data_IF_410186224781
#
_entry.id   IF_410186224781
#
_cell.length_a   1.000
_cell.length_b   1.000
_cell.length_c   1.000
_cell.angle_alpha   90.00
_cell.angle_beta   90.00
_cell.angle_gamma   90.00
#
_symmetry.space_group_name_H-M   'P 1'
#
loop_
_entity.id
_entity.type
_entity.pdbx_description
1 polymer ?
#
# COMPACT_ATOMS: atom_id res chain seq x y z
N UNK A 1 -5.86 -27.32 -5.37
CA UNK A 1 -4.84 -26.16 -3.96
C UNK A 1 -5.43 -25.01 -4.27
N UNK A 2 -5.40 -23.80 -3.25
CA UNK A 2 -5.51 -22.48 -3.10
C UNK A 2 -4.65 -21.42 -4.21
N UNK A 3 -4.99 -21.05 -4.54
CA UNK A 3 -4.31 -20.22 -5.65
C UNK A 3 -3.84 -18.67 -5.29
N UNK A 4 -2.51 -18.75 -5.28
CA UNK A 4 -2.10 -17.31 -4.43
C UNK A 4 -0.67 -16.74 -5.78
N UNK A 5 -1.10 -15.43 -5.64
CA UNK A 5 -0.13 -15.05 -6.53
C UNK A 5 -0.05 -13.44 -6.55
N UNK A 6 1.09 -13.10 -6.64
CA UNK A 6 1.49 -11.48 -6.32
C UNK A 6 0.68 -10.38 -7.15
N UNK A 7 0.14 -9.32 -5.76
CA UNK A 7 -0.67 -8.49 -5.96
C UNK A 7 0.14 -7.28 -6.27
N UNK A 8 0.52 -6.82 -4.94
CA UNK A 8 1.30 -4.99 -5.10
C UNK A 8 2.70 -5.67 -4.01
N UNK A 9 3.17 -4.77 -4.39
CA UNK A 9 4.25 -4.14 -3.33
C UNK A 9 4.01 -3.04 -2.89
N UNK A 10 4.80 -2.73 -1.56
CA UNK A 10 4.57 -1.64 -0.54
C UNK A 10 5.60 -1.30 -0.47
N UNK A 11 5.77 0.05 -0.11
CA UNK A 11 6.61 0.74 -0.34
C UNK A 11 6.14 2.13 1.12
N UNK A 12 6.32 1.35 2.26
CA UNK A 12 6.14 2.59 3.56
C UNK A 12 7.25 3.83 3.21
N UNK A 13 6.43 5.06 3.69
CA UNK A 13 7.46 6.56 3.55
C UNK A 13 6.49 7.35 4.89
N UNK A 14 7.34 8.06 5.35
CA UNK A 14 7.06 9.26 6.45
C UNK A 14 5.84 9.97 5.81
N UNK A 15 5.72 10.80 4.75
CA UNK A 15 4.41 11.39 4.09
C UNK A 15 4.45 10.81 2.58
N UNK A 16 3.14 10.58 2.06
CA UNK A 16 3.22 10.39 0.92
C UNK A 16 3.89 11.11 -0.20
N UNK A 17 3.55 12.31 -0.35
CA UNK A 17 5.22 13.25 -1.05
C UNK A 17 6.60 12.91 -0.91
N UNK A 18 6.80 12.17 0.24
CA UNK A 18 8.11 11.55 0.09
C UNK A 18 9.16 10.40 -0.35
N UNK A 19 7.50 9.01 -0.29
CA UNK A 19 7.19 8.17 -0.64
C UNK A 19 7.11 8.33 -2.56
N UNK A 20 6.41 9.18 -3.16
CA UNK A 20 6.16 9.21 -4.57
C UNK A 20 7.47 9.76 -5.06
N UNK A 21 8.24 10.80 -4.36
CA UNK A 21 9.73 11.39 -5.00
C UNK A 21 10.53 10.46 -4.89
N UNK A 22 10.51 9.27 -3.57
CA UNK A 22 11.64 8.28 -3.51
C UNK A 22 11.18 7.20 -4.93
N UNK A 23 10.23 7.40 -5.47
CA UNK A 23 9.89 6.06 -6.34
C UNK A 23 10.16 6.56 -7.95
N UNK A 24 9.72 7.76 -7.98
CA UNK A 24 10.00 8.72 -9.59
C UNK A 24 11.65 8.45 -9.25
N UNK A 25 12.12 8.79 -8.58
CA UNK A 25 13.88 8.66 -8.62
C UNK A 25 14.21 7.83 -9.10
N UNK A 26 13.93 6.13 -8.25
CA UNK A 26 14.51 4.87 -8.58
C UNK A 26 13.94 4.46 -9.72
N UNK A 27 12.91 4.61 -10.25
CA UNK A 27 11.83 3.81 -11.50
C UNK A 27 11.81 5.24 -12.94
N UNK A 28 11.86 5.89 -12.42
CA UNK A 28 11.60 6.98 -13.63
C UNK A 28 10.02 6.68 -13.61
N UNK A 29 9.36 7.02 -12.84
CA UNK A 29 7.80 7.35 -12.65
C UNK A 29 7.33 7.18 -11.53
N UNK A 30 6.62 8.20 -11.77
CA UNK A 30 6.31 9.08 -10.49
C UNK A 30 4.59 8.42 -9.93
N UNK A 31 4.48 8.01 -9.25
CA UNK A 31 3.09 7.07 -8.25
C UNK A 31 1.82 8.09 -8.94
N UNK A 32 0.86 7.87 -8.93
CA UNK A 32 -0.33 8.44 -8.41
C UNK A 32 -1.02 8.65 -7.85
N UNK A 33 -1.57 9.63 -7.01
CA UNK A 33 -2.20 9.54 -5.93
C UNK A 33 -3.47 8.77 -6.33
N UNK A 34 -3.82 8.02 -5.31
CA UNK A 34 -4.85 6.98 -5.10
C UNK A 34 -5.88 7.59 -3.97
N UNK A 35 -6.04 7.04 -2.95
CA UNK A 35 -7.53 7.38 -2.20
C UNK A 35 -6.71 6.85 -0.73
N UNK A 36 -8.23 7.45 0.15
CA UNK A 36 -7.90 6.98 1.46
C UNK A 36 -8.38 5.70 2.46
N UNK A 37 -7.55 5.43 3.37
CA UNK A 37 -8.19 3.90 4.01
C UNK A 37 -8.63 4.56 5.36
N UNK A 38 -9.82 5.04 5.31
CA UNK A 38 -10.52 5.55 6.59
C UNK A 38 -10.80 4.73 7.50
N UNK A 39 -10.70 3.39 7.44
CA UNK A 39 -11.01 1.93 8.28
C UNK A 39 -8.96 1.96 8.69
N UNK A 40 -8.14 2.49 8.12
CA UNK A 40 -6.96 2.77 9.01
C UNK A 40 -6.33 4.21 9.05
N UNK A 41 -6.39 5.18 8.87
CA UNK A 41 -6.22 6.19 9.25
C UNK A 41 -4.85 6.10 7.95
N UNK A 42 -4.66 5.63 7.02
CA UNK A 42 -3.41 5.86 5.88
C UNK A 42 -4.13 6.36 4.69
N UNK A 43 -3.66 6.73 3.55
CA UNK A 43 -3.44 7.40 2.23
C UNK A 43 -2.41 7.00 1.77
N UNK A 44 -2.92 6.61 0.20
CA UNK A 44 -1.91 5.55 -0.88
C UNK A 44 -1.32 6.89 -2.24
N UNK A 45 -0.43 6.30 -3.24
CA UNK A 45 -0.35 6.53 -4.58
C UNK A 45 0.15 5.04 -5.06
N UNK A 46 -0.46 4.95 -6.21
CA UNK A 46 -0.48 3.93 -6.68
C UNK A 46 0.93 3.84 -8.35
N UNK A 47 2.12 3.34 -7.95
CA UNK A 47 2.33 2.76 -9.85
C UNK A 47 2.22 1.61 -10.00
N UNK A 48 1.95 1.47 -11.57
CA UNK A 48 1.51 0.28 -12.35
C UNK A 48 2.79 -0.30 -12.62
N UNK A 49 3.06 -1.38 -12.63
CA UNK A 49 3.94 -2.28 -12.86
C UNK A 49 3.60 -3.28 -13.77
N UNK A 50 2.12 -3.83 -13.91
CA UNK A 50 1.80 -4.63 -15.45
C UNK A 50 0.66 -4.39 -15.16
N UNK A 51 -0.17 -5.57 -16.06
CA UNK A 51 -1.28 -5.82 -15.85
C UNK A 51 -2.67 -5.84 -14.77
N UNK A 52 -1.98 -6.67 -13.94
CA UNK A 52 -2.59 -7.73 -12.31
C UNK A 52 -1.45 -6.56 -11.19
N UNK A 53 -0.14 -6.25 -11.50
CA UNK A 53 1.10 -5.57 -10.60
C UNK A 53 0.93 -4.09 -10.55
N UNK A 54 1.12 -3.87 -9.02
CA UNK A 54 1.36 -2.15 -8.76
C UNK A 54 2.02 -2.18 -7.70
N UNK A 55 2.89 -1.23 -7.23
CA UNK A 55 3.89 -0.58 -6.10
C UNK A 55 2.90 -0.05 -5.80
N UNK A 56 1.98 0.26 -4.02
CA UNK A 56 1.64 0.90 -3.54
C UNK A 56 2.80 1.89 -2.27
N UNK A 57 2.53 3.05 -2.53
CA UNK A 57 3.38 3.82 -1.61
C UNK A 57 2.16 3.86 -0.80
N UNK A 58 2.43 4.16 0.74
CA UNK A 58 1.57 3.78 2.07
C UNK A 58 2.22 5.06 2.77
N UNK A 59 1.48 6.15 3.70
CA UNK A 59 1.80 6.35 4.37
C UNK A 59 0.20 6.84 5.70
N UNK A 60 0.82 6.61 6.60
CA UNK A 60 -0.44 7.83 7.91
C UNK A 60 -1.02 8.63 7.46
N UNK A 61 -2.18 8.72 6.92
CA UNK A 61 -2.95 10.42 6.72
C UNK A 61 -2.40 11.27 7.90
N UNK A 62 -2.21 12.38 8.15
CA UNK A 62 -2.22 12.98 9.42
C UNK A 62 -3.61 13.99 9.72
N UNK A 63 -4.28 14.30 8.58
CA UNK A 63 -5.82 14.02 8.53
C UNK A 63 -7.07 13.57 9.24
N UNK A 64 -6.28 11.81 9.15
CA UNK A 64 -7.37 10.84 9.33
C UNK A 64 -7.08 10.62 10.96
N UNK A 65 -8.44 10.43 11.34
CA UNK A 65 -8.94 9.89 12.98
C UNK A 65 -7.74 9.03 13.05
N UNK A 66 -7.20 8.55 13.91
CA UNK A 66 -6.25 7.31 14.37
C UNK A 66 -7.94 6.17 14.61
N UNK A 67 -7.37 4.70 13.56
CA UNK A 67 -8.15 3.64 13.98
C UNK A 67 -7.97 3.11 15.63
N UNK A 68 -8.89 2.81 16.16
CA UNK A 68 -8.79 2.32 17.62
C UNK A 68 -7.78 0.77 17.92
N UNK A 69 -7.27 0.77 16.45
CA UNK A 69 -6.45 -0.49 16.27
C UNK A 69 -5.21 -0.52 15.56
N UNK A 70 -4.25 -1.33 15.95
CA UNK A 70 -2.91 -1.33 15.07
C UNK A 70 -3.38 -1.27 13.34
N UNK A 71 -2.29 -0.26 13.08
CA UNK A 71 -2.24 -0.03 11.62
C UNK A 71 -1.62 -1.24 10.89
N UNK A 72 -2.53 -1.53 9.28
CA UNK A 72 -1.40 -2.54 8.64
C UNK A 72 -0.01 -2.37 8.72
N UNK A 73 0.49 -3.40 8.06
CA UNK A 73 2.10 -3.31 7.50
C UNK A 73 2.84 -2.68 9.04
N UNK A 74 2.40 -3.35 10.19
CA UNK A 74 3.18 -2.62 11.42
C UNK A 74 3.71 -0.91 11.24
N UNK A 75 2.49 -0.19 10.89
CA UNK A 75 3.00 1.19 10.63
C UNK A 75 3.03 2.31 11.58
N UNK A 76 2.57 1.64 12.64
CA UNK A 76 2.35 2.09 13.48
C UNK A 76 4.09 1.51 14.90
N UNK A 77 4.65 0.92 14.18
CA UNK A 77 5.68 0.59 15.25
C UNK A 77 6.80 1.34 15.06
N UNK A 78 7.50 1.95 16.64
CA UNK A 78 8.59 2.54 16.80
C UNK A 78 9.49 2.41 15.45
N UNK A 79 10.10 1.31 15.73
CA UNK A 79 11.15 0.92 14.51
C UNK A 79 10.79 1.49 12.97
N UNK A 80 10.06 1.14 12.43
CA UNK A 80 9.10 1.53 11.44
C UNK A 80 8.93 2.79 10.90
N UNK A 81 8.58 3.66 11.77
CA UNK A 81 8.28 5.04 12.12
C UNK A 81 9.81 5.58 11.99
N UNK A 82 11.03 5.47 12.76
CA UNK A 82 11.94 5.67 12.72
C UNK A 82 12.90 5.63 11.30
N UNK A 83 12.68 4.46 10.73
CA UNK A 83 13.33 3.88 9.58
C UNK A 83 12.74 4.52 8.43
N UNK A 84 11.34 5.01 8.26
CA UNK A 84 10.89 5.75 7.21
C UNK A 84 10.94 7.67 7.53
N UNK A 85 11.29 7.93 8.28
CA UNK A 85 11.91 9.65 8.73
C UNK A 85 12.76 9.40 7.99
N UNK A 86 13.79 8.53 8.22
CA UNK A 86 15.25 8.86 7.31
C UNK A 86 15.11 8.06 5.78
N UNK A 87 14.14 7.64 5.03
CA UNK A 87 13.78 7.04 3.67
C UNK A 87 12.75 5.77 3.72
N UNK A 88 11.66 6.39 2.63
CA UNK A 88 10.99 5.30 2.58
C UNK A 88 11.72 3.78 2.47
N UNK A 89 10.66 2.94 2.57
CA UNK A 89 11.27 1.95 2.66
C UNK A 89 10.30 0.76 2.51
N UNK A 90 10.50 -0.65 0.87
CA UNK A 90 10.00 -1.55 0.52
C UNK A 90 9.81 -2.97 1.77
N UNK A 91 8.53 -2.48 2.15
CA UNK A 91 8.01 -3.33 3.59
C UNK A 91 7.14 -4.71 3.63
N UNK A 92 6.91 -4.31 2.39
CA UNK A 92 5.60 -5.91 2.39
C UNK A 92 5.52 -6.12 0.67
N UNK A 93 5.05 -7.48 0.19
CA UNK A 93 4.30 -7.92 -0.06
C UNK A 93 3.23 -8.59 -0.21
N UNK A 94 1.86 -8.56 -1.17
CA UNK A 94 0.57 -8.69 -1.17
C UNK A 94 0.53 -9.71 -1.90
N UNK A 95 -0.71 -11.08 -1.90
CA UNK A 95 -1.01 -11.99 -2.48
C UNK A 95 -2.47 -11.52 -3.09
N UNK A 96 -3.00 -11.82 -3.93
CA UNK A 96 -3.98 -11.96 -4.31
C UNK A 96 -5.08 -13.61 -4.30
N UNK A 97 -5.83 -13.78 -3.82
CA UNK A 97 -6.31 -15.43 -3.95
C UNK A 97 -7.96 -15.13 -4.24
N UNK A 98 -8.43 -16.31 -4.53
CA UNK A 98 -9.43 -16.54 -5.29
C UNK A 98 -10.60 -16.67 -4.54
N UNK A 99 -10.17 -17.39 -2.89
CA UNK A 99 -10.55 -17.78 -2.14
C UNK A 99 -9.43 -17.93 -0.58
N UNK A 100 -9.83 -16.71 0.14
CA UNK A 100 -9.20 -16.20 0.97
C UNK A 100 -9.42 -16.96 2.68
N UNK A 101 -10.84 -17.52 2.21
CA UNK A 101 -11.14 -18.31 3.62
C UNK A 101 -10.42 -19.70 3.55
N UNK A 102 -10.04 -20.30 2.17
CA UNK A 102 -9.84 -21.90 2.34
C UNK A 102 -7.95 -21.61 2.43
N UNK A 103 -7.45 -19.90 1.76
CA UNK A 103 -6.22 -20.11 2.38
C UNK A 103 -5.69 -19.69 3.83
N UNK A 104 -6.42 -18.93 4.49
CA UNK A 104 -6.47 -18.69 6.09
C UNK A 104 -6.28 -19.94 6.62
N UNK A 105 -7.28 -21.09 6.39
CA UNK A 105 -7.39 -22.49 6.72
C UNK A 105 -6.26 -23.31 6.77
N UNK A 106 -5.32 -22.86 4.93
CA UNK A 106 -3.83 -23.96 4.47
C UNK A 106 -3.16 -23.04 5.62
N UNK A 107 -3.57 -21.47 5.65
CA UNK A 107 -2.08 -21.16 6.44
C UNK A 107 -1.41 -21.68 8.05
N UNK A 108 -0.16 -22.11 8.15
CA UNK A 108 0.26 -22.34 9.33
C UNK A 108 0.16 -21.65 10.25
N UNK A 109 -0.09 -20.54 10.24
CA UNK A 109 0.53 -19.45 10.90
C UNK A 109 -0.72 -18.50 11.39
N UNK A 110 -0.90 -18.15 12.29
CA UNK A 110 -2.27 -17.09 12.38
C UNK A 110 -1.79 -15.99 11.84
N UNK A 111 -2.46 -15.78 10.54
CA UNK A 111 -2.88 -15.35 9.69
C UNK A 111 -3.92 -13.71 9.72
N UNK A 112 -4.46 -13.48 11.60
CA UNK A 112 -5.29 -12.32 11.71
C UNK A 112 -6.56 -12.84 11.50
N UNK A 113 -7.52 -12.06 11.35
CA UNK A 113 -8.74 -11.84 10.93
C UNK A 113 -9.17 -11.14 9.10
N UNK A 114 -9.95 -12.17 8.59
CA UNK A 114 -10.35 -11.31 7.77
C UNK A 114 -11.65 -10.32 7.69
N UNK A 115 -10.67 -8.91 6.97
CA UNK A 115 -11.68 -7.86 7.14
C UNK A 115 -12.32 -7.83 5.70
N UNK A 116 -13.10 -7.58 5.02
CA UNK A 116 -13.49 -6.59 4.08
C UNK A 116 -13.06 -5.36 4.22
N UNK A 117 -12.83 -4.64 3.04
CA UNK A 117 -12.18 -3.47 2.97
C UNK A 117 -12.67 -3.08 1.72
N UNK A 118 -12.89 -1.69 1.78
CA UNK A 118 -12.98 -0.56 0.42
C UNK A 118 -12.22 0.36 0.77
N UNK A 119 -11.91 1.13 -0.45
CA UNK A 119 -11.52 2.26 -0.45
C UNK A 119 -12.56 3.38 -1.04
N UNK A 120 -12.29 4.36 -0.41
CA UNK A 120 -12.76 5.99 -1.45
C UNK A 120 -12.85 5.30 -2.48
N UNK A 121 -13.01 6.41 -3.57
CA UNK A 121 -13.40 6.30 -5.18
C UNK A 121 -11.51 7.04 -5.13
N UNK A 122 -11.43 6.58 -6.28
CA UNK A 122 -9.56 6.97 -6.85
C UNK A 122 -10.01 8.19 -7.53
N UNK A 123 -9.81 9.27 -6.93
CA UNK A 123 -10.02 10.51 -7.44
C UNK A 123 -8.50 11.24 -8.34
N UNK A 124 -8.89 10.74 -9.64
CA UNK A 124 -7.76 10.66 -10.81
C UNK A 124 -7.69 12.00 -11.24
N UNK A 125 -7.74 12.97 -10.17
CA UNK A 125 -7.62 14.46 -10.77
C UNK A 125 -6.46 14.60 -11.07
N UNK A 126 -6.06 14.26 -12.69
CA UNK A 126 -4.13 14.43 -13.67
C UNK A 126 -4.36 13.51 -14.42
N UNK A 127 -4.85 14.04 -15.23
CA UNK A 127 -4.66 13.23 -16.61
C UNK A 127 -3.40 13.87 -16.80
N UNK A 128 -2.22 13.01 -16.91
CA UNK A 128 -0.90 12.92 -17.66
C UNK A 128 -0.02 11.69 -17.86
N UNK A 129 -0.89 10.66 -18.30
CA UNK A 129 0.21 9.71 -19.16
C UNK A 129 0.14 10.64 -20.90
N UNK A 130 1.00 11.47 -20.40
CA UNK A 130 1.84 12.09 -21.61
C UNK A 130 3.46 11.35 -22.01
N UNK A 131 2.77 10.37 -23.28
CA UNK A 131 3.96 9.57 -24.20
C UNK A 131 5.05 10.75 -23.98
N UNK A 132 5.75 9.80 -23.07
CA UNK A 132 7.63 10.55 -23.94
C UNK A 132 7.99 9.53 -24.67
N UNK A 133 8.74 9.90 -25.91
CA UNK A 133 8.86 9.71 -26.95
C UNK A 133 8.61 8.14 -27.20
#
# INVERSE_FOLDING_TARGET
MVRAVLDHLVVAAATLEQGEDYVETRLGARPLRGGRHVAMGTHNSLLKLGEKTYLEVIAIDPEAVAPGRARWFALDTAALRAEVQEAPRLIHWVARTDDIVAARRACPVYCGEIHAMARGAFDSYGRACRRAS
#
